data_IF_781248132003
#
_entry.id   IF_781248132003
#
_cell.length_a   1.000
_cell.length_b   1.000
_cell.length_c   1.000
_cell.angle_alpha   90.00
_cell.angle_beta   90.00
_cell.angle_gamma   90.00
#
_symmetry.space_group_name_H-M   'P 1'
#
loop_
_entity.id
_entity.type
_entity.pdbx_description
1 polymer ?
#
# COMPACT_ATOMS: atom_id res chain seq x y z
N UNK A 1 -24.54 33.10 -26.49
CA UNK A 1 -26.03 34.23 -26.05
C UNK A 1 -26.68 32.76 -26.04
N UNK A 2 -27.50 32.80 -24.99
CA UNK A 2 -28.69 32.66 -24.70
C UNK A 2 -29.78 31.27 -25.19
N UNK A 3 -29.50 29.72 -24.44
CA UNK A 3 -30.48 29.87 -23.05
C UNK A 3 -31.84 29.50 -23.67
N UNK A 4 -32.42 28.23 -23.86
CA UNK A 4 -33.55 27.83 -23.28
C UNK A 4 -33.71 26.13 -23.17
N UNK A 5 -33.89 25.26 -21.94
CA UNK A 5 -34.67 26.29 -20.78
C UNK A 5 -36.16 25.81 -20.83
N UNK A 6 -36.71 24.82 -20.86
CA UNK A 6 -38.47 24.34 -20.17
C UNK A 6 -38.30 23.06 -19.74
N UNK A 7 -39.27 22.45 -19.40
CA UNK A 7 -39.45 22.42 -18.32
C UNK A 7 -40.25 21.36 -17.50
N UNK A 8 -39.52 20.77 -16.20
CA UNK A 8 -40.50 21.09 -14.95
C UNK A 8 -41.62 20.31 -15.06
N UNK A 9 -41.62 18.81 -14.09
CA UNK A 9 -43.00 18.00 -13.50
C UNK A 9 -42.69 17.95 -11.88
N UNK A 10 -42.81 18.62 -11.23
CA UNK A 10 -43.77 19.12 -9.27
C UNK A 10 -44.84 18.19 -9.74
N UNK A 11 -45.49 17.43 -8.42
CA UNK A 11 -44.66 17.53 -7.04
C UNK A 11 -45.52 16.30 -6.42
N UNK A 12 -44.84 15.73 -5.33
CA UNK A 12 -45.58 15.51 -3.93
C UNK A 12 -46.90 13.96 -4.25
N UNK A 13 -47.15 13.06 -3.62
CA UNK A 13 -47.35 12.94 -2.48
C UNK A 13 -46.90 11.52 -1.57
N UNK A 14 -46.90 12.38 0.08
CA UNK A 14 -46.60 11.32 0.77
C UNK A 14 -46.89 9.74 1.47
N UNK A 15 -46.11 8.77 1.10
CA UNK A 15 -46.83 7.55 1.83
C UNK A 15 -45.31 7.31 2.75
N UNK A 16 -45.59 7.11 4.47
CA UNK A 16 -44.99 6.52 5.14
C UNK A 16 -45.47 5.14 5.54
N UNK A 17 -44.73 3.98 5.25
CA UNK A 17 -44.42 2.76 5.86
C UNK A 17 -43.46 2.45 5.72
N UNK A 18 -42.85 2.43 7.30
CA UNK A 18 -43.34 0.90 8.93
C UNK A 18 -42.46 0.30 8.11
N UNK A 19 -41.20 0.50 8.26
CA UNK A 19 -40.01 -0.60 8.56
C UNK A 19 -39.65 -0.16 10.15
N UNK A 20 -40.15 -0.83 10.69
CA UNK A 20 -40.11 -0.42 12.41
C UNK A 20 -39.20 -0.65 13.03
N UNK A 21 -38.71 0.99 13.60
CA UNK A 21 -38.21 1.07 14.90
C UNK A 21 -38.84 -0.25 15.79
N UNK A 22 -37.68 -1.26 16.52
CA UNK A 22 -37.81 -2.12 17.47
C UNK A 22 -37.95 -1.36 18.13
N UNK A 23 -38.22 -0.21 18.80
CA UNK A 23 -38.31 0.46 20.07
C UNK A 23 -38.44 -0.31 21.37
N UNK A 24 -37.30 -1.28 21.40
CA UNK A 24 -37.48 -2.32 22.65
C UNK A 24 -36.88 -1.23 23.67
N UNK A 25 -38.12 -0.72 23.94
CA UNK A 25 -38.21 -0.22 25.63
C UNK A 25 -38.11 -1.77 26.56
N UNK A 26 -37.04 -2.17 25.94
CA UNK A 26 -36.00 -2.95 27.61
C UNK A 26 -36.12 -1.73 28.60
N UNK A 27 -36.80 -1.59 29.04
CA UNK A 27 -36.71 -0.99 30.37
C UNK A 27 -36.17 -1.40 31.43
N UNK A 28 -34.85 -1.66 31.34
CA UNK A 28 -33.78 -2.01 31.78
C UNK A 28 -34.11 -1.30 33.45
N UNK A 29 -35.00 -2.07 33.95
CA UNK A 29 -35.77 -1.51 35.24
C UNK A 29 -34.39 -2.02 36.03
N UNK A 30 -33.40 -1.01 36.15
CA UNK A 30 -32.26 -1.55 37.31
C UNK A 30 -32.56 -2.37 38.42
N UNK A 31 -32.39 -3.55 38.87
CA UNK A 31 -32.70 -3.90 39.92
C UNK A 31 -32.09 -2.73 41.04
N UNK A 32 -32.61 -2.73 41.89
CA UNK A 32 -32.32 -2.09 43.09
C UNK A 32 -30.84 -2.35 43.35
N UNK A 33 -30.12 -1.46 43.32
CA UNK A 33 -28.14 -2.04 43.09
C UNK A 33 -27.74 -2.41 42.17
N UNK A 34 -28.19 -2.75 40.82
CA UNK A 34 -27.65 -2.75 39.93
C UNK A 34 -27.57 -1.02 38.93
N UNK A 35 -25.87 -1.13 38.44
CA UNK A 35 -26.01 0.38 38.24
C UNK A 35 -25.60 0.29 36.83
N UNK A 36 -25.35 1.09 36.43
CA UNK A 36 -25.65 1.15 34.33
C UNK A 36 -24.74 0.05 33.72
N UNK A 37 -25.90 -0.26 32.59
CA UNK A 37 -24.58 -0.75 31.54
C UNK A 37 -23.29 0.18 30.66
N UNK A 38 -22.44 -0.46 30.54
CA UNK A 38 -21.21 0.08 29.35
C UNK A 38 -21.70 0.38 29.11
N UNK A 39 -22.78 -0.02 27.77
CA UNK A 39 -23.25 0.61 26.51
C UNK A 39 -24.33 1.93 27.32
N UNK A 40 -24.94 1.57 28.31
CA UNK A 40 -26.16 2.86 28.51
C UNK A 40 -25.56 4.08 28.75
N UNK A 41 -23.91 4.31 29.82
CA UNK A 41 -23.54 5.25 29.82
C UNK A 41 -22.58 6.11 28.82
N UNK A 42 -22.35 5.27 27.73
CA UNK A 42 -22.09 5.48 26.40
C UNK A 42 -22.82 6.38 25.24
N UNK A 43 -24.27 6.09 25.27
CA UNK A 43 -25.60 6.54 24.27
C UNK A 43 -25.89 8.09 25.19
N UNK A 44 -25.55 8.20 26.41
CA UNK A 44 -26.42 9.52 26.97
C UNK A 44 -25.19 10.57 26.13
N UNK A 45 -24.26 10.41 26.00
CA UNK A 45 -23.16 11.64 25.99
C UNK A 45 -22.52 12.17 27.46
N UNK A 46 -23.01 11.69 28.42
CA UNK A 46 -23.01 11.90 30.20
C UNK A 46 -21.55 11.34 29.90
N UNK A 47 -20.74 12.64 30.45
CA UNK A 47 -19.39 12.91 31.03
C UNK A 47 -19.22 12.02 32.48
N UNK A 48 -18.55 11.45 33.20
CA UNK A 48 -18.25 10.67 34.37
C UNK A 48 -18.91 11.36 35.53
N UNK A 49 -18.99 12.69 35.67
CA UNK A 49 -20.00 13.61 36.26
C UNK A 49 -21.13 13.13 36.37
N UNK A 50 -21.48 13.63 35.37
CA UNK A 50 -23.26 12.83 34.62
C UNK A 50 -23.53 11.68 35.21
N UNK A 51 -22.66 10.00 35.39
CA UNK A 51 -22.52 8.82 35.48
C UNK A 51 -22.52 8.58 37.04
N UNK A 52 -21.98 9.70 37.83
CA UNK A 52 -21.73 9.48 39.06
C UNK A 52 -23.57 10.32 39.80
N UNK A 53 -23.16 11.08 39.34
CA UNK A 53 -24.76 12.40 39.86
C UNK A 53 -25.81 11.70 39.26
N UNK A 54 -26.23 10.84 38.65
CA UNK A 54 -27.42 10.07 37.96
C UNK A 54 -27.42 8.58 38.98
N UNK A 55 -26.42 8.22 39.50
CA UNK A 55 -26.12 7.35 40.36
C UNK A 55 -26.23 7.50 41.75
N UNK A 56 -26.03 8.83 42.30
CA UNK A 56 -26.23 9.42 43.97
C UNK A 56 -25.00 8.72 44.23
N UNK A 57 -23.91 9.01 43.60
CA UNK A 57 -22.31 8.68 43.44
C UNK A 57 -21.68 10.17 44.09
N UNK A 58 -20.24 10.06 45.11
CA UNK A 58 -19.85 11.65 44.91
C UNK A 58 -19.58 11.94 43.81
N UNK A 59 -19.36 13.40 43.72
CA UNK A 59 -18.78 14.37 42.49
C UNK A 59 -17.19 13.84 42.47
N UNK A 60 -17.31 13.74 41.23
CA UNK A 60 -15.84 13.31 40.66
C UNK A 60 -16.14 11.67 41.28
N UNK A 61 -16.39 10.74 41.68
CA UNK A 61 -16.34 9.51 41.02
C UNK A 61 -15.45 9.17 39.97
N UNK A 62 -15.23 7.71 39.80
CA UNK A 62 -14.66 7.21 38.75
C UNK A 62 -16.00 5.92 38.57
N UNK A 63 -16.53 6.54 37.48
CA UNK A 63 -17.73 5.04 37.26
C UNK A 63 -17.20 4.08 37.11
N UNK A 64 -15.92 3.81 36.46
CA UNK A 64 -15.53 2.16 35.75
C UNK A 64 -14.98 1.34 37.37
N UNK A 65 -14.58 2.50 38.62
CA UNK A 65 -14.18 1.83 39.73
C UNK A 65 -14.92 1.24 40.56
N UNK A 66 -16.65 2.44 40.62
CA UNK A 66 -17.72 2.15 41.53
C UNK A 66 -18.59 1.27 41.11
N UNK A 67 -19.09 0.74 40.02
CA UNK A 67 -19.32 -0.42 39.16
C UNK A 67 -18.92 -1.81 38.77
N UNK A 68 -17.54 -1.45 38.82
CA UNK A 68 -16.69 -3.17 38.93
C UNK A 68 -16.27 -2.92 37.05
N UNK A 69 -15.96 -1.79 36.74
CA UNK A 69 -15.61 -2.46 34.89
C UNK A 69 -14.51 -2.35 34.85
N UNK A 70 -13.70 -2.07 35.54
CA UNK A 70 -12.43 -2.54 35.47
C UNK A 70 -11.99 -3.46 36.27
N UNK A 71 -10.82 -4.68 35.68
CA UNK A 71 -10.71 -5.95 36.15
C UNK A 71 -11.73 -6.75 35.73
N UNK A 72 -12.74 -6.72 34.98
CA UNK A 72 -13.68 -7.52 34.54
C UNK A 72 -13.10 -8.34 33.91
N UNK A 73 -11.87 -8.53 32.90
CA UNK A 73 -10.94 -8.78 32.06
C UNK A 73 -11.39 -8.47 30.72
N UNK A 74 -12.40 -6.93 30.46
CA UNK A 74 -12.36 -6.22 29.28
C UNK A 74 -11.48 -4.61 29.35
N UNK A 75 -10.88 -4.44 28.13
CA UNK A 75 -10.42 -2.90 28.44
C UNK A 75 -11.31 -1.88 27.85
N UNK A 76 -11.35 -1.18 29.09
CA UNK A 76 -12.60 -0.33 28.74
C UNK A 76 -11.83 1.74 28.57
N UNK A 77 -11.11 1.03 27.20
CA UNK A 77 -10.43 2.10 26.40
C UNK A 77 -11.50 3.31 25.66
N UNK A 78 -12.40 2.86 25.30
CA UNK A 78 -13.30 3.87 24.98
C UNK A 78 -14.44 4.26 25.94
N UNK A 79 -14.39 4.07 27.38
CA UNK A 79 -15.29 5.07 28.58
C UNK A 79 -14.49 5.73 28.86
N UNK A 80 -12.86 5.51 28.98
CA UNK A 80 -11.84 7.01 29.13
C UNK A 80 -11.64 8.35 28.12
N UNK A 81 -11.80 7.58 26.90
CA UNK A 81 -11.75 8.47 25.82
C UNK A 81 -13.26 9.39 25.74
N UNK A 82 -14.18 8.62 25.89
CA UNK A 82 -15.19 9.51 26.54
C UNK A 82 -15.84 10.55 27.62
N UNK A 83 -15.07 10.51 28.64
CA UNK A 83 -14.26 11.07 29.48
C UNK A 83 -15.81 10.20 30.75
N UNK A 84 -16.28 9.02 30.26
CA UNK A 84 -16.99 8.08 31.13
C UNK A 84 -16.17 7.93 32.33
N UNK A 85 -15.18 6.98 32.32
CA UNK A 85 -14.37 6.70 32.81
C UNK A 85 -12.78 7.50 33.31
N UNK A 86 -12.02 7.20 34.58
CA UNK A 86 -10.98 8.52 35.00
C UNK A 86 -9.34 7.63 34.38
N UNK A 87 -9.88 6.60 34.37
CA UNK A 87 -8.45 5.73 33.54
C UNK A 87 -7.36 5.32 34.61
N UNK A 88 -6.23 4.74 34.53
CA UNK A 88 -5.96 3.82 33.81
C UNK A 88 -7.13 2.49 33.72
N UNK A 89 -7.20 1.53 33.06
CA UNK A 89 -7.85 0.38 33.08
C UNK A 89 -6.99 -1.02 33.43
N UNK A 90 -6.37 -1.47 34.29
CA UNK A 90 -5.78 -2.45 34.48
C UNK A 90 -5.95 -3.90 34.05
N UNK A 91 -7.03 -3.89 32.90
CA UNK A 91 -7.46 -4.98 31.96
C UNK A 91 -6.31 -4.32 30.07
N UNK A 92 -6.38 -2.84 30.43
CA UNK A 92 -6.08 -2.93 29.21
C UNK A 92 -4.79 -3.37 28.97
N UNK A 93 -4.29 -4.18 28.41
CA UNK A 93 -3.04 -4.87 28.09
C UNK A 93 -2.28 -4.25 26.58
N UNK A 94 -0.84 -3.65 26.63
CA UNK A 94 -0.73 -2.99 25.26
C UNK A 94 -0.94 -4.41 24.17
N UNK A 95 -1.32 -4.22 23.58
CA UNK A 95 -1.64 -4.62 21.87
C UNK A 95 -1.37 -4.03 21.18
N UNK A 96 -0.05 -4.63 20.27
CA UNK A 96 0.57 -4.10 19.14
C UNK A 96 0.27 -4.87 17.90
N UNK A 97 0.69 -4.28 16.68
CA UNK A 97 0.70 -4.91 15.57
C UNK A 97 1.02 -3.74 14.34
N UNK A 98 1.57 -4.71 13.56
CA UNK A 98 3.02 -4.17 12.27
C UNK A 98 1.65 -4.50 11.16
N UNK A 99 2.27 -3.51 9.92
CA UNK A 99 1.78 -4.03 8.56
C UNK A 99 2.98 -3.86 7.44
N UNK A 100 2.81 -4.70 6.64
CA UNK A 100 3.90 -4.17 5.62
C UNK A 100 2.46 -3.77 4.57
N UNK A 101 3.22 -2.80 3.68
CA UNK A 101 2.70 -1.65 2.59
C UNK A 101 3.36 -1.54 1.21
N UNK A 102 3.22 -2.05 0.04
CA UNK A 102 3.60 -1.70 -1.22
C UNK A 102 3.21 -0.12 -2.19
N UNK A 103 4.30 0.60 -2.11
CA UNK A 103 3.80 1.74 -2.73
C UNK A 103 4.41 1.57 -4.01
N UNK A 104 3.47 1.91 -5.27
CA UNK A 104 4.35 2.02 -6.86
C UNK A 104 4.18 3.13 -7.36
N UNK A 105 5.30 3.39 -8.01
CA UNK A 105 5.05 4.34 -9.79
C UNK A 105 5.73 3.63 -10.73
N UNK A 106 5.59 4.43 -11.79
CA UNK A 106 6.59 4.03 -13.02
C UNK A 106 8.15 4.43 -13.07
N UNK A 107 8.70 3.35 -13.04
CA UNK A 107 10.29 3.46 -13.30
C UNK A 107 10.35 4.76 -14.11
N UNK A 108 11.44 5.47 -13.94
CA UNK A 108 11.66 6.65 -14.30
C UNK A 108 11.36 7.38 -14.99
N UNK A 109 9.72 7.84 -14.72
CA UNK A 109 8.77 8.49 -14.95
C UNK A 109 8.23 9.68 -13.73
N UNK A 110 8.19 11.04 -13.99
CA UNK A 110 8.66 11.73 -13.30
C UNK A 110 6.87 12.20 -13.11
N UNK A 111 5.79 11.40 -12.88
CA UNK A 111 4.59 11.72 -12.64
C UNK A 111 3.86 10.92 -11.46
N UNK A 112 2.94 10.82 -10.66
CA UNK A 112 2.26 9.86 -9.98
C UNK A 112 2.10 8.51 -10.46
N UNK A 113 1.94 7.53 -10.24
CA UNK A 113 1.16 6.26 -10.20
C UNK A 113 2.27 5.41 -10.98
N UNK A 114 1.21 4.44 -11.59
CA UNK A 114 1.33 3.33 -12.05
C UNK A 114 0.30 3.86 -13.49
N UNK A 115 1.17 3.71 -14.73
CA UNK A 115 0.12 3.93 -15.99
C UNK A 115 0.01 2.66 -16.66
N UNK A 116 0.69 1.73 -16.84
CA UNK A 116 0.51 0.84 -17.06
C UNK A 116 0.71 -0.78 -16.22
N UNK A 117 0.70 -1.50 -16.71
CA UNK A 117 1.29 -2.95 -15.97
C UNK A 117 2.58 -3.47 -16.77
N UNK A 118 2.46 -2.88 -18.38
CA UNK A 118 3.43 -3.13 -19.24
C UNK A 118 4.82 -2.65 -18.60
N UNK A 119 4.80 -1.67 -18.04
CA UNK A 119 5.62 -0.13 -17.86
C UNK A 119 6.38 -0.59 -16.70
N UNK A 120 7.63 -1.06 -16.54
CA UNK A 120 8.28 -1.59 -15.04
C UNK A 120 8.25 -0.01 -13.99
N UNK A 121 7.77 -1.42 -12.14
CA UNK A 121 7.12 -0.41 -11.82
C UNK A 121 8.82 -0.20 -11.17
N UNK A 122 9.10 1.27 -10.33
CA UNK A 122 9.48 0.94 -8.86
C UNK A 122 8.87 1.06 -7.61
N UNK A 123 9.04 0.06 -7.07
CA UNK A 123 8.17 -0.63 -5.99
C UNK A 123 8.96 -0.07 -4.83
N UNK A 124 8.48 0.89 -3.75
CA UNK A 124 9.02 1.27 -2.50
C UNK A 124 8.30 0.58 -1.26
N UNK A 125 8.57 -0.24 -0.42
CA UNK A 125 7.78 -0.99 0.55
C UNK A 125 8.10 0.35 1.99
N UNK A 126 6.62 0.08 2.54
CA UNK A 126 6.52 1.22 4.10
C UNK A 126 6.21 -0.28 5.42
N UNK A 127 6.73 -0.26 6.16
CA UNK A 127 6.22 -0.69 7.01
C UNK A 127 5.78 0.06 8.64
N UNK A 128 4.75 0.07 9.26
CA UNK A 128 3.95 0.45 10.76
C UNK A 128 3.87 0.05 11.41
N UNK A 129 4.24 0.35 12.42
CA UNK A 129 4.15 -0.46 13.89
C UNK A 129 3.36 -0.11 14.79
N UNK A 130 2.18 -0.17 14.81
CA UNK A 130 0.97 0.51 16.31
C UNK A 130 0.77 -0.15 17.15
N UNK A 131 0.92 0.10 18.24
CA UNK A 131 0.41 0.06 19.83
C UNK A 131 -0.69 0.74 20.37
N UNK A 132 -1.51 -0.38 20.80
CA UNK A 132 -2.83 0.64 21.31
C UNK A 132 -2.67 0.55 22.80
N UNK A 133 -2.34 1.63 23.54
CA UNK A 133 -1.70 1.91 24.77
C UNK A 133 -2.17 1.14 26.36
N UNK A 134 -2.09 0.91 27.57
CA UNK A 134 -2.96 0.76 28.59
C UNK A 134 -4.08 2.00 28.93
N UNK A 135 -3.77 3.24 28.25
CA UNK A 135 -4.67 4.14 27.90
C UNK A 135 -5.46 3.81 26.60
N UNK A 136 -5.56 2.90 26.10
CA UNK A 136 -7.03 2.59 24.97
C UNK A 136 -6.48 3.35 23.50
N UNK A 137 -5.67 4.04 23.67
CA UNK A 137 -5.22 5.03 22.41
C UNK A 137 -4.14 4.02 21.62
N UNK A 138 -4.81 3.68 20.16
CA UNK A 138 -3.78 3.44 19.03
C UNK A 138 -2.72 4.35 18.68
N UNK A 139 -1.76 4.40 18.60
CA UNK A 139 -0.37 5.18 18.36
C UNK A 139 0.50 4.00 17.58
N UNK A 140 1.12 4.97 16.20
CA UNK A 140 2.10 4.38 15.33
C UNK A 140 3.42 4.76 16.62
N UNK A 141 4.13 3.56 16.64
CA UNK A 141 5.51 3.72 17.98
C UNK A 141 6.47 3.94 16.61
N UNK A 142 6.56 2.32 15.30
CA UNK A 142 7.39 2.74 14.52
C UNK A 142 6.58 3.04 13.35
N UNK A 143 7.23 3.77 11.86
CA UNK A 143 7.45 3.79 10.73
C UNK A 143 8.58 3.81 10.17
N UNK A 144 8.91 2.95 9.19
CA UNK A 144 9.96 2.78 8.00
C UNK A 144 9.91 2.60 6.59
N UNK A 145 10.86 3.29 5.43
CA UNK A 145 10.20 2.78 4.29
C UNK A 145 11.82 2.40 3.59
N UNK A 146 12.07 1.83 2.38
CA UNK A 146 12.68 1.28 1.76
C UNK A 146 12.55 2.05 0.64
N UNK A 147 13.25 3.15 0.59
CA UNK A 147 13.49 4.07 -0.80
C UNK A 147 13.98 3.55 -1.72
N UNK A 148 13.00 3.35 -2.94
CA UNK A 148 13.97 3.00 -3.97
C UNK A 148 14.04 4.26 -5.28
N UNK A 149 15.43 3.80 -5.71
CA UNK A 149 15.82 4.95 -6.27
C UNK A 149 14.96 6.02 -5.54
N UNK A 150 15.57 6.67 -4.80
CA UNK A 150 15.36 8.06 -3.83
C UNK A 150 14.02 8.78 -3.82
N UNK A 151 13.08 8.33 -4.33
CA UNK A 151 11.33 8.65 -4.16
C UNK A 151 11.11 8.20 -3.44
N UNK A 152 11.19 9.17 -2.02
CA UNK A 152 10.35 8.80 -0.54
C UNK A 152 8.98 8.87 -0.91
N UNK A 153 8.17 8.31 -0.07
CA UNK A 153 6.91 8.26 0.67
C UNK A 153 6.33 9.32 0.70
N UNK A 154 5.10 10.18 -0.01
CA UNK A 154 4.62 11.08 -0.01
C UNK A 154 5.08 11.90 -0.55
N UNK A 155 5.95 12.18 -1.25
CA UNK A 155 6.94 13.08 -1.99
C UNK A 155 5.76 13.19 -3.61
N UNK A 156 5.59 14.57 -4.37
CA UNK A 156 4.58 14.84 -5.25
C UNK A 156 4.82 15.39 -6.50
N UNK A 157 4.73 14.92 -7.41
CA UNK A 157 4.39 15.74 -8.68
C UNK A 157 4.60 16.95 -9.07
N UNK A 158 4.92 17.61 -10.25
CA UNK A 158 4.48 18.96 -10.55
C UNK A 158 2.98 19.11 -10.56
N UNK A 159 2.11 18.13 -10.86
CA UNK A 159 0.52 18.59 -10.49
C UNK A 159 0.18 18.45 -8.97
N UNK A 160 1.05 18.37 -8.29
CA UNK A 160 0.73 17.88 -6.38
C UNK A 160 0.40 16.63 -6.58
N UNK A 161 -0.29 15.44 -6.84
CA UNK A 161 0.05 14.27 -6.79
C UNK A 161 0.49 13.52 -6.06
N UNK A 162 0.35 12.86 -5.21
CA UNK A 162 2.03 11.51 -4.93
C UNK A 162 2.06 10.58 -5.59
N UNK A 163 3.90 10.75 -5.65
CA UNK A 163 4.26 9.84 -6.49
C UNK A 163 4.25 8.39 -6.49
N UNK A 164 4.05 7.69 -5.55
CA UNK A 164 3.81 6.84 -4.59
C UNK A 164 2.73 6.26 -4.17
N UNK A 165 1.74 5.81 -5.04
CA UNK A 165 0.74 5.59 -4.90
C UNK A 165 0.78 3.87 -4.46
N UNK A 166 -0.22 3.18 -3.15
CA UNK A 166 -0.39 2.33 -2.16
C UNK A 166 -1.04 1.18 -3.74
N UNK A 167 -0.61 0.28 -3.96
CA UNK A 167 -1.10 -0.28 -4.86
C UNK A 167 -1.05 -2.01 -3.90
N UNK A 168 -0.60 -2.10 -2.87
CA UNK A 168 -1.14 -3.64 -1.74
C UNK A 168 -0.57 -3.41 -0.29
N UNK A 169 -1.43 -3.66 0.51
CA UNK A 169 -1.62 -3.45 2.04
C UNK A 169 -1.36 -4.83 2.50
N UNK A 170 -0.53 -5.52 3.55
CA UNK A 170 -0.58 -6.68 3.82
C UNK A 170 -1.89 -7.07 4.70
N UNK A 171 -1.76 -8.39 5.56
CA UNK A 171 -2.47 -8.17 6.97
C UNK A 171 -2.58 -7.70 8.13
N UNK A 172 -2.23 -7.58 9.05
CA UNK A 172 -1.73 -6.93 10.61
C UNK A 172 -1.42 -8.39 10.74
N UNK A 173 -0.23 -8.25 11.66
CA UNK A 173 0.21 -9.05 12.10
C UNK A 173 0.52 -8.92 13.76
N UNK A 174 -0.16 -9.50 14.74
CA UNK A 174 0.33 -8.97 16.27
C UNK A 174 1.55 -9.63 16.32
N UNK A 175 1.88 -8.80 17.41
CA UNK A 175 3.06 -9.10 18.43
C UNK A 175 3.61 -8.56 19.49
N UNK A 176 4.33 -9.02 20.30
CA UNK A 176 5.30 -8.13 21.38
C UNK A 176 5.54 -6.97 20.63
N UNK A 177 5.73 -5.22 21.47
CA UNK A 177 6.59 -4.36 20.84
C UNK A 177 7.86 -4.99 20.51
N UNK A 178 8.53 -5.48 21.61
CA UNK A 178 10.04 -5.65 20.94
C UNK A 178 10.48 -6.38 19.93
N UNK A 179 9.40 -7.57 19.66
CA UNK A 179 9.19 -8.57 18.59
C UNK A 179 8.95 -7.46 17.49
N UNK A 180 8.12 -6.09 17.35
CA UNK A 180 7.97 -5.73 15.83
C UNK A 180 8.78 -4.44 15.20
N UNK A 181 9.12 -4.00 16.96
CA UNK A 181 10.64 -3.28 16.55
C UNK A 181 11.92 -4.00 16.07
N UNK A 182 12.17 -5.49 16.80
CA UNK A 182 12.83 -5.93 16.20
C UNK A 182 12.50 -6.25 14.49
N UNK A 183 11.39 -6.69 14.24
CA UNK A 183 10.77 -6.79 13.00
C UNK A 183 11.48 -5.46 11.99
N UNK A 184 11.67 -4.43 12.53
CA UNK A 184 11.06 -2.99 11.67
C UNK A 184 12.63 -2.65 11.63
N UNK A 185 13.81 -2.81 12.38
CA UNK A 185 15.11 -3.62 12.18
C UNK A 185 15.54 -4.66 11.21
N UNK A 186 15.29 -5.60 11.33
CA UNK A 186 15.56 -6.59 10.31
C UNK A 186 15.28 -5.79 9.17
N UNK A 187 14.07 -5.72 8.65
CA UNK A 187 13.27 -5.02 7.38
C UNK A 187 14.23 -3.92 7.18
N UNK A 188 15.08 -2.80 7.90
CA UNK A 188 15.32 -1.99 6.87
C UNK A 188 17.37 -2.46 6.40
N UNK A 189 17.34 -4.04 6.91
CA UNK A 189 18.31 -4.90 6.50
C UNK A 189 18.16 -5.90 4.92
N UNK A 190 16.96 -5.45 4.47
CA UNK A 190 16.51 -6.21 3.67
C UNK A 190 16.61 -5.49 2.06
N UNK A 191 18.23 -5.56 1.32
CA UNK A 191 18.32 -4.86 0.57
C UNK A 191 19.73 -6.07 -0.25
N UNK A 192 19.29 -5.84 -1.37
CA UNK A 192 20.65 -6.78 -2.65
C UNK A 192 21.43 -6.15 -2.56
N UNK A 193 21.68 -4.81 -2.28
CA UNK A 193 23.15 -4.15 -2.48
C UNK A 193 24.40 -4.80 -1.55
N UNK A 194 24.68 -5.17 -0.60
CA UNK A 194 25.55 -6.23 -0.51
C UNK A 194 25.81 -7.44 -0.89
N UNK A 195 24.99 -7.66 -1.69
CA UNK A 195 25.60 -8.90 -2.58
C UNK A 195 25.25 -8.62 -3.84
N UNK A 196 25.07 -7.71 -4.72
CA UNK A 196 25.12 -7.69 -6.07
C UNK A 196 24.70 -5.65 -5.90
N UNK A 197 25.21 -5.56 -7.56
CA UNK A 197 25.56 -3.86 -8.11
C UNK A 197 23.70 -3.42 -8.23
N UNK A 198 23.63 -2.31 -7.97
CA UNK A 198 22.44 -1.45 -8.38
C UNK A 198 22.54 -1.40 -10.08
N UNK A 199 21.77 -2.13 -10.95
CA UNK A 199 21.72 -1.24 -12.20
C UNK A 199 20.37 -0.19 -12.34
N UNK A 200 21.42 1.04 -12.30
CA UNK A 200 20.52 2.49 -12.70
C UNK A 200 20.35 2.09 -14.08
N UNK A 201 19.56 2.79 -14.70
CA UNK A 201 19.49 3.42 -16.39
C UNK A 201 20.70 3.73 -16.99
N UNK A 202 21.23 5.04 -15.98
CA UNK A 202 22.45 5.70 -16.29
C UNK A 202 23.86 4.90 -15.87
N UNK A 203 23.73 4.04 -15.40
CA UNK A 203 24.85 3.05 -14.94
C UNK A 203 24.75 1.80 -15.33
N UNK A 204 23.47 1.33 -16.62
CA UNK A 204 23.45 0.17 -17.26
C UNK A 204 24.30 0.40 -18.52
N UNK A 205 25.28 -0.62 -18.60
CA UNK A 205 26.52 -0.95 -19.69
C UNK A 205 25.56 -0.49 -21.13
N UNK A 206 26.28 -0.14 -21.99
CA UNK A 206 26.09 0.67 -23.12
C UNK A 206 25.84 -1.28 -23.96
N UNK A 207 26.33 -2.10 -23.62
CA UNK A 207 26.50 -3.71 -24.10
C UNK A 207 24.81 -3.99 -23.79
N UNK A 208 24.28 -4.10 -22.24
CA UNK A 208 23.36 -4.35 -22.23
C UNK A 208 22.21 -3.58 -23.33
N UNK A 209 22.16 -1.89 -23.29
CA UNK A 209 21.02 -1.40 -23.97
C UNK A 209 21.06 -1.77 -25.58
N UNK A 210 22.43 -1.80 -25.84
CA UNK A 210 22.26 -1.55 -27.49
C UNK A 210 22.02 -3.49 -27.65
N UNK A 211 21.99 -4.69 -26.55
CA UNK A 211 21.21 -6.03 -26.66
C UNK A 211 19.47 -5.97 -26.76
N UNK A 212 19.08 -5.06 -25.78
CA UNK A 212 17.81 -4.86 -25.51
C UNK A 212 17.51 -4.08 -27.20
N UNK A 213 17.90 -2.53 -26.85
CA UNK A 213 17.62 -2.31 -28.34
C UNK A 213 17.57 -2.82 -29.65
N UNK A 214 18.90 -4.09 -29.64
CA UNK A 214 19.13 -5.38 -31.17
C UNK A 214 17.88 -5.52 -31.09
N UNK A 215 17.22 -6.23 -30.14
CA UNK A 215 15.96 -7.68 -29.75
C UNK A 215 14.79 -7.09 -30.13
N UNK A 216 14.45 -5.81 -29.62
CA UNK A 216 13.51 -5.07 -29.60
C UNK A 216 13.10 -4.55 -31.53
N UNK A 217 14.51 -4.20 -32.06
CA UNK A 217 14.86 -3.98 -33.89
C UNK A 217 14.46 -5.41 -34.25
N UNK A 218 14.56 -6.48 -34.15
CA UNK A 218 15.20 -7.50 -34.79
C UNK A 218 13.31 -8.06 -34.70
N UNK A 219 12.78 -7.68 -33.34
CA UNK A 219 11.42 -8.19 -33.66
C UNK A 219 10.55 -7.27 -33.88
N UNK A 220 10.52 -6.01 -33.99
CA UNK A 220 10.01 -5.04 -34.68
C UNK A 220 10.13 -5.21 -36.08
N UNK A 221 11.01 -5.46 -37.10
CA UNK A 221 11.43 -5.67 -37.71
C UNK A 221 10.82 -7.51 -38.57
N UNK A 222 10.80 -7.79 -37.82
CA UNK A 222 9.96 -9.43 -38.01
C UNK A 222 8.03 -9.50 -38.22
N UNK A 223 7.69 -9.00 -36.81
CA UNK A 223 6.14 -8.72 -37.12
C UNK A 223 5.78 -7.65 -37.09
N UNK A 224 6.30 -6.20 -37.37
CA UNK A 224 5.56 -5.43 -37.61
C UNK A 224 5.26 -4.93 -39.32
N UNK A 225 4.14 -4.98 -39.71
CA UNK A 225 3.89 -4.72 -41.26
C UNK A 225 3.54 -3.71 -41.85
N UNK A 226 4.25 -2.63 -42.20
CA UNK A 226 4.03 -1.24 -42.57
C UNK A 226 3.67 -1.44 -43.65
N UNK A 227 2.55 -0.05 -44.13
CA UNK A 227 2.36 0.49 -45.40
C UNK A 227 2.52 1.53 -46.05
N UNK A 228 3.20 1.73 -47.33
CA UNK A 228 3.76 2.94 -48.08
C UNK A 228 3.10 4.05 -48.06
N UNK A 229 3.24 4.83 -47.63
CA UNK A 229 5.17 5.10 -47.48
C UNK A 229 5.83 5.21 -46.32
N UNK A 230 5.12 4.54 -45.35
CA UNK A 230 6.17 3.94 -44.24
C UNK A 230 6.71 2.60 -44.64
N UNK A 231 7.90 2.68 -43.44
CA UNK A 231 8.72 0.94 -43.91
C UNK A 231 8.97 0.95 -42.80
N UNK A 232 9.40 -0.35 -41.83
CA UNK A 232 9.03 -1.33 -40.86
C UNK A 232 10.83 -0.60 -40.15
N UNK A 233 11.98 -0.19 -41.44
CA UNK A 233 13.27 0.52 -41.41
C UNK A 233 13.12 2.08 -40.70
N UNK A 234 11.98 2.49 -40.99
CA UNK A 234 11.74 4.23 -40.81
C UNK A 234 11.23 4.15 -39.27
N UNK A 235 10.47 2.86 -39.03
CA UNK A 235 9.85 2.78 -37.64
C UNK A 235 11.20 2.44 -36.60
N UNK A 236 12.23 1.79 -37.16
CA UNK A 236 13.92 1.20 -36.86
C UNK A 236 14.15 2.65 -36.45
N UNK A 237 14.41 3.21 -37.26
CA UNK A 237 15.56 4.87 -37.33
C UNK A 237 15.14 5.82 -36.35
N UNK A 238 13.67 5.79 -36.67
CA UNK A 238 12.71 6.54 -35.48
C UNK A 238 12.79 6.32 -34.43
N UNK A 239 12.93 4.92 -33.94
CA UNK A 239 13.28 4.44 -32.08
C UNK A 239 14.67 4.71 -31.80
N UNK A 240 15.90 4.35 -32.86
CA UNK A 240 17.22 4.91 -32.90
C UNK A 240 17.59 6.53 -32.64
N UNK A 241 16.86 7.23 -33.26
CA UNK A 241 16.98 8.80 -32.97
C UNK A 241 16.26 9.35 -31.94
N UNK A 242 15.16 8.50 -30.90
CA UNK A 242 14.39 8.35 -29.97
C UNK A 242 12.96 9.44 -30.45
N UNK A 243 13.01 9.82 -32.02
CA UNK A 243 12.06 10.41 -32.50
C UNK A 243 10.47 9.90 -32.15
N UNK A 244 10.27 10.15 -30.71
CA UNK A 244 8.85 9.26 -30.21
C UNK A 244 7.80 9.80 -31.35
N UNK A 245 7.88 11.27 -31.37
CA UNK A 245 6.50 11.71 -32.18
C UNK A 245 6.47 11.64 -33.55
N UNK A 246 7.46 11.34 -34.46
CA UNK A 246 7.80 10.68 -35.43
C UNK A 246 7.19 9.21 -35.49
N UNK A 247 8.36 8.48 -34.57
CA UNK A 247 7.26 6.99 -34.45
C UNK A 247 5.85 6.65 -34.33
N UNK A 248 5.44 7.93 -33.47
CA UNK A 248 4.02 7.47 -32.87
C UNK A 248 3.17 8.05 -34.37
N UNK A 249 3.30 9.29 -35.30
CA UNK A 249 3.17 9.23 -36.16
C UNK A 249 2.93 8.65 -37.73
N UNK A 250 4.52 7.74 -37.61
CA UNK A 250 4.67 6.66 -38.46
C UNK A 250 3.51 5.19 -38.27
N UNK A 251 3.72 4.80 -36.93
CA UNK A 251 3.26 3.74 -36.66
C UNK A 251 1.28 3.51 -37.02
N UNK A 252 1.17 4.28 -36.81
CA UNK A 252 -0.41 4.50 -37.92
C UNK A 252 -0.46 3.55 -38.93
N UNK A 253 0.64 3.70 -39.93
CA UNK A 253 0.23 3.07 -40.69
C UNK A 253 0.86 1.82 -41.30
N UNK A 254 0.79 1.36 -39.58
CA UNK A 254 1.70 -0.09 -39.43
C UNK A 254 0.43 -0.87 -38.74
N UNK A 255 0.91 -2.51 -39.14
CA UNK A 255 -0.11 -3.42 -38.56
C UNK A 255 1.00 -4.26 -37.36
N UNK A 256 0.99 -5.34 -36.76
CA UNK A 256 1.12 -6.31 -36.07
C UNK A 256 0.60 -8.06 -36.61
N UNK A 257 1.72 -8.35 -37.19
CA UNK A 257 0.64 -9.98 -37.28
C UNK A 257 0.76 -11.02 -36.47
N UNK A 258 -0.62 -11.29 -36.80
CA UNK A 258 -1.15 -12.55 -35.89
C UNK A 258 -1.02 -12.40 -34.20
N UNK A 259 -1.63 -11.28 -33.53
CA UNK A 259 -1.34 -11.98 -32.01
C UNK A 259 -0.16 -10.98 -31.57
N UNK A 260 0.81 -10.49 -32.17
CA UNK A 260 2.12 -9.86 -31.82
C UNK A 260 1.75 -8.92 -31.26
N UNK A 261 2.59 -7.76 -30.55
CA UNK A 261 2.14 -6.61 -30.15
C UNK A 261 3.39 -5.81 -29.33
N UNK A 262 3.39 -4.35 -29.50
CA UNK A 262 4.71 -4.03 -28.31
C UNK A 262 4.88 -4.57 -26.73
N UNK A 263 4.11 -4.50 -26.17
CA UNK A 263 3.96 -5.82 -24.89
C UNK A 263 4.99 -7.01 -25.03
N UNK A 264 4.45 -7.41 -26.15
CA UNK A 264 5.07 -9.35 -26.23
C UNK A 264 6.74 -9.15 -26.89
N UNK A 265 6.67 -7.81 -27.78
CA UNK A 265 8.15 -7.19 -28.33
C UNK A 265 8.83 -6.80 -26.82
N UNK A 266 8.56 -6.32 -26.28
CA UNK A 266 8.99 -5.78 -24.77
C UNK A 266 9.09 -6.84 -23.99
N UNK A 267 8.48 -7.83 -23.75
CA UNK A 267 8.58 -8.93 -22.91
C UNK A 267 9.54 -10.48 -23.82
N UNK A 268 9.49 -10.45 -25.03
CA UNK A 268 10.27 -11.30 -25.26
C UNK A 268 11.46 -10.48 -25.53
N UNK A 269 12.25 -9.23 -25.91
CA UNK A 269 13.32 -8.61 -25.84
C UNK A 269 14.11 -8.53 -23.78
N UNK A 270 13.03 -8.33 -22.83
CA UNK A 270 13.94 -8.62 -21.79
C UNK A 270 14.05 -9.91 -21.72
N UNK A 271 13.09 -10.91 -21.58
CA UNK A 271 13.41 -12.20 -21.72
C UNK A 271 14.81 -12.55 -22.58
N UNK A 272 15.06 -12.28 -23.94
CA UNK A 272 16.24 -12.71 -24.45
C UNK A 272 17.41 -11.72 -23.49
N UNK A 273 17.48 -10.68 -23.38
CA UNK A 273 18.34 -10.41 -22.59
C UNK A 273 18.61 -10.43 -21.39
N UNK A 274 17.63 -11.18 -20.68
CA UNK A 274 18.18 -11.92 -19.01
C UNK A 274 18.48 -13.57 -19.80
N UNK A 275 18.44 -13.97 -21.13
CA UNK A 275 18.55 -15.54 -20.96
C UNK A 275 20.39 -15.00 -21.72
N UNK A 276 20.57 -14.21 -22.37
CA UNK A 276 21.69 -14.25 -23.00
C UNK A 276 23.03 -13.34 -22.24
N UNK A 277 22.58 -12.85 -21.40
CA UNK A 277 23.08 -11.81 -20.08
C UNK A 277 23.04 -12.45 -18.72
N UNK A 278 22.22 -13.67 -18.75
CA UNK A 278 22.06 -14.37 -17.72
C UNK A 278 23.14 -14.47 -16.52
N UNK A 279 24.27 -14.33 -17.51
CA UNK A 279 25.48 -14.55 -16.33
C UNK A 279 26.30 -13.62 -15.58
N UNK A 280 26.12 -12.49 -16.74
CA UNK A 280 26.86 -10.61 -16.41
C UNK A 280 25.40 -9.71 -15.36
N UNK A 281 24.66 -10.70 -16.01
CA UNK A 281 23.25 -9.86 -15.19
C UNK A 281 23.05 -9.89 -13.42
N UNK A 282 23.72 -11.03 -13.37
CA UNK A 282 23.54 -12.04 -12.18
C UNK A 282 24.38 -11.11 -11.19
N UNK A 283 25.05 -10.49 -11.66
CA UNK A 283 25.88 -9.71 -10.80
C UNK A 283 24.83 -8.17 -10.38
N UNK A 284 24.10 -8.26 -10.44
CA UNK A 284 22.94 -7.20 -10.68
C UNK A 284 21.77 -7.05 -10.03
N UNK A 285 21.20 -6.40 -9.47
CA UNK A 285 20.08 -6.14 -9.22
C UNK A 285 18.86 -4.71 -9.37
N UNK A 286 17.76 -4.71 -9.63
CA UNK A 286 17.62 -3.41 -9.55
C UNK A 286 15.95 -3.10 -8.37
N UNK A 287 15.35 -2.26 -8.45
CA UNK A 287 14.79 -1.82 -7.41
C UNK A 287 13.46 -2.86 -6.59
N UNK A 288 12.65 -3.93 -7.71
CA UNK A 288 11.78 -4.59 -7.12
C UNK A 288 12.32 -6.02 -6.57
N UNK A 289 14.10 -6.33 -7.06
CA UNK A 289 14.43 -7.22 -6.27
C UNK A 289 14.48 -6.75 -4.59
N UNK A 290 14.97 -5.91 -3.89
CA UNK A 290 14.90 -5.16 -2.43
C UNK A 290 13.10 -5.35 -2.07
N UNK A 291 12.01 -5.14 -2.92
CA UNK A 291 10.69 -5.18 -2.69
C UNK A 291 10.36 -6.56 -2.58
N UNK A 292 11.23 -7.50 -3.30
CA UNK A 292 10.48 -9.24 -3.28
C UNK A 292 11.20 -9.42 -1.96
N UNK A 293 12.80 -8.99 -1.64
CA UNK A 293 13.28 -10.04 -0.23
C UNK A 293 12.78 -9.49 1.09
N UNK A 294 12.50 -7.92 0.94
CA UNK A 294 11.44 -7.51 1.75
C UNK A 294 9.76 -8.23 2.17
N UNK A 295 9.14 -8.72 0.93
CA UNK A 295 8.27 -9.58 0.76
C UNK A 295 8.11 -10.96 1.60
N UNK A 296 9.64 -11.39 0.86
CA UNK A 296 9.57 -12.27 1.67
C UNK A 296 9.89 -12.90 2.78
N UNK A 297 10.67 -12.07 3.47
CA UNK A 297 11.20 -11.56 5.02
C UNK A 297 9.82 -11.59 5.84
N UNK A 298 9.04 -10.20 5.27
CA UNK A 298 7.57 -10.55 5.78
C UNK A 298 7.06 -11.61 5.74
N UNK A 299 6.73 -12.39 4.80
CA UNK A 299 5.48 -13.48 5.07
C UNK A 299 6.57 -14.58 5.88
N UNK A 300 7.44 -14.39 5.80
CA UNK A 300 8.26 -16.06 6.80
C UNK A 300 7.45 -15.08 8.21
N UNK A 301 8.20 -13.58 8.71
CA UNK A 301 7.66 -12.98 9.58
C UNK A 301 6.31 -13.36 10.01
N UNK A 302 5.08 -12.91 9.22
CA UNK A 302 4.01 -13.23 9.39
C UNK A 302 3.14 -14.30 9.63
N UNK A 303 4.22 -15.59 9.26
CA UNK A 303 3.49 -16.93 9.36
C UNK A 303 4.53 -17.60 10.78
N UNK A 304 5.40 -17.52 11.26
CA UNK A 304 6.25 -17.96 11.32
C UNK A 304 6.38 -17.04 13.17
N UNK A 305 6.33 -16.01 13.04
CA UNK A 305 6.53 -14.81 14.54
C UNK A 305 7.77 -14.86 14.44
N UNK A 306 8.59 -15.56 14.02
CA UNK A 306 10.54 -15.09 14.50
C UNK A 306 10.80 -14.24 12.97
N UNK A 307 11.38 -13.30 14.04
CA UNK A 307 12.45 -12.18 13.07
C UNK A 307 13.53 -12.75 13.11
N UNK A 308 13.89 -12.87 11.41
CA UNK A 308 15.03 -13.20 11.04
C UNK A 308 15.61 -12.04 10.04
N UNK A 309 17.09 -12.50 10.23
CA UNK A 309 18.05 -11.31 9.12
C UNK A 309 17.58 -11.12 7.53
N UNK A 310 17.23 -10.60 6.87
CA UNK A 310 17.42 -11.03 5.33
C UNK A 310 18.73 -11.64 4.79
N UNK A 311 18.09 -12.75 4.11
CA UNK A 311 19.26 -13.19 3.33
C UNK A 311 19.41 -12.75 1.78
N UNK A 312 20.16 -11.75 1.82
CA UNK A 312 20.43 -11.11 0.38
C UNK A 312 21.09 -11.73 -0.39
N UNK A 313 22.03 -12.70 -0.28
CA UNK A 313 22.37 -14.00 -1.03
C UNK A 313 21.37 -14.94 -1.67
N UNK A 314 20.00 -14.37 -1.99
CA UNK A 314 18.84 -15.38 -2.31
C UNK A 314 19.14 -15.23 -3.86
N UNK A 315 18.37 -16.35 -4.77
CA UNK A 315 18.29 -15.69 -6.06
C UNK A 315 17.72 -14.42 -6.50
N UNK A 316 16.85 -14.11 -5.65
CA UNK A 316 15.59 -13.23 -5.65
C UNK A 316 16.82 -11.73 -5.84
N UNK A 317 17.74 -11.68 -5.29
CA UNK A 317 18.72 -10.49 -5.55
C UNK A 317 19.52 -10.62 -6.82
N UNK A 318 19.81 -11.40 -7.14
CA UNK A 318 20.32 -11.82 -8.60
C UNK A 318 19.73 -11.28 -9.99
N UNK A 319 19.83 -10.79 -11.01
CA UNK A 319 19.44 -10.69 -12.10
C UNK A 319 18.24 -9.46 -12.04
N UNK A 320 18.31 -8.66 -12.47
CA UNK A 320 17.13 -7.66 -12.42
C UNK A 320 15.90 -7.90 -12.90
N UNK A 321 14.82 -8.12 -11.50
CA UNK A 321 13.53 -7.60 -11.06
C UNK A 321 12.84 -6.87 -12.12
N UNK A 322 13.41 -6.96 -13.64
CA UNK A 322 12.16 -5.49 -14.01
C UNK A 322 10.53 -5.58 -13.58
N UNK A 323 9.96 -6.70 -13.59
CA UNK A 323 9.06 -6.40 -13.22
C UNK A 323 8.26 -7.14 -12.03
N UNK A 324 7.56 -6.45 -11.21
CA UNK A 324 7.01 -7.08 -10.12
C UNK A 324 5.62 -6.59 -9.53
N UNK A 325 4.52 -7.45 -9.61
CA UNK A 325 3.14 -7.17 -8.89
C UNK A 325 3.01 -7.63 -7.93
N UNK A 326 3.08 -6.97 -6.51
CA UNK A 326 2.93 -7.46 -4.93
C UNK A 326 1.83 -8.41 -5.23
#
# INVERSE_FOLDING_TARGET
>A
MKRHTLGLFAAIVTAALASGCSSSNDGDTLQPGQGPSKSGARQGKADGVDVCTSNALPAGCDPCKEFGWYGDGVCDADLIDARVCAGPDPDCKESCWAQLAWLQKDAYKETAGRSSAAWPPHTTTTVQVHCTGANGVDSVIADAFMANHGTEPGVKDANGDVFLVEVRRSARVSGSREQLLSWVEAYKTCTCEPATKFLSLDGAQDDVMKKVMTTVVTYVQQHLVCTAPTTTDQIVGLMQDKSYDGLLAALKDCAWDDGSSWEAGLLAASQTVVSELGGTLDEYHVCNNDAKLQAAAWESFARDGAVKACDNSQAVCKGPSFLYEP
#
